data_IF_736542010564
#
_entry.id   IF_736542010564
#
_cell.length_a   1.000
_cell.length_b   1.000
_cell.length_c   1.000
_cell.angle_alpha   90.00
_cell.angle_beta   90.00
_cell.angle_gamma   90.00
#
_symmetry.space_group_name_H-M   'P 1'
#
loop_
_entity.id
_entity.type
_entity.pdbx_description
1 polymer ?
#
# COMPACT_ATOMS: atom_id res chain seq x y z
N UNK A 1 -12.08 15.36 -13.34
CA UNK A 1 -10.91 14.56 -12.18
C UNK A 1 -10.94 15.30 -11.05
N UNK A 2 -11.37 16.35 -10.37
CA UNK A 2 -10.76 16.95 -9.10
C UNK A 2 -11.65 15.85 -8.01
N UNK A 3 -13.16 15.98 -8.67
CA UNK A 3 -13.82 14.37 -7.39
C UNK A 3 -13.60 13.63 -7.03
N UNK A 4 -12.45 12.36 -7.94
CA UNK A 4 -11.94 11.06 -8.24
C UNK A 4 -10.76 11.59 -7.39
N UNK A 5 -9.86 13.03 -7.65
CA UNK A 5 -8.78 12.72 -6.93
C UNK A 5 -8.79 13.18 -5.45
N UNK A 6 -9.77 13.74 -5.00
CA UNK A 6 -10.75 13.61 -3.84
C UNK A 6 -11.09 12.73 -2.73
N UNK A 7 -11.71 11.53 -3.86
CA UNK A 7 -12.39 10.35 -3.03
C UNK A 7 -11.06 9.35 -3.08
N UNK A 8 -9.90 9.83 -3.80
CA UNK A 8 -8.53 8.92 -3.70
C UNK A 8 -7.70 9.43 -2.46
N UNK A 9 -8.10 10.81 -2.43
CA UNK A 9 -7.20 11.55 -0.92
C UNK A 9 -8.20 11.34 0.59
N UNK A 10 -9.07 10.17 0.45
CA UNK A 10 -9.93 9.88 1.43
C UNK A 10 -9.21 9.22 2.38
N UNK A 11 -9.43 9.56 4.15
CA UNK A 11 -8.49 8.69 4.59
C UNK A 11 -8.03 7.10 4.41
N UNK A 12 -9.63 6.23 4.22
CA UNK A 12 -9.70 4.63 4.54
C UNK A 12 -8.93 4.48 2.86
N UNK A 13 -8.97 5.02 1.66
CA UNK A 13 -8.38 4.93 0.43
C UNK A 13 -7.35 5.05 0.25
N UNK A 14 -6.29 6.06 0.85
CA UNK A 14 -5.21 6.58 1.37
C UNK A 14 -4.36 5.15 2.04
N UNK A 15 -4.98 4.96 3.51
CA UNK A 15 -4.66 3.71 3.96
C UNK A 15 -4.57 2.51 3.41
N UNK A 16 -5.48 2.33 2.84
CA UNK A 16 -5.67 0.92 1.88
C UNK A 16 -4.53 0.93 1.29
N UNK A 17 -4.32 1.87 0.41
CA UNK A 17 -2.99 1.57 -0.62
C UNK A 17 -1.81 1.73 -0.07
N UNK A 18 -1.51 2.51 1.09
CA UNK A 18 -0.26 2.63 2.34
C UNK A 18 0.05 1.30 2.58
N UNK A 19 -0.70 0.59 3.44
CA UNK A 19 -0.83 -0.68 3.65
C UNK A 19 -0.70 -1.96 2.97
N UNK A 20 -1.12 -2.17 1.63
CA UNK A 20 -1.24 -2.92 0.67
C UNK A 20 0.63 -2.30 0.31
N UNK A 21 0.74 -1.68 0.30
CA UNK A 21 2.34 -1.45 -0.37
C UNK A 21 3.35 -1.69 0.09
N UNK A 22 2.91 -1.51 2.02
CA UNK A 22 3.81 -1.60 3.04
C UNK A 22 3.91 -3.15 2.97
N UNK A 23 2.52 -3.71 3.70
CA UNK A 23 2.66 -5.26 3.39
C UNK A 23 3.36 -5.95 2.85
N UNK A 24 2.94 -6.09 0.87
CA UNK A 24 3.81 -6.26 -0.11
C UNK A 24 5.24 -6.38 0.18
N UNK A 25 5.70 -4.64 0.56
CA UNK A 25 7.26 -5.00 0.73
C UNK A 25 7.83 -5.97 1.76
N UNK A 26 6.69 -5.49 3.07
CA UNK A 26 7.59 -6.30 3.86
C UNK A 26 7.33 -7.70 3.69
N UNK A 27 6.43 -8.32 2.71
CA UNK A 27 5.97 -9.72 2.65
C UNK A 27 7.52 -10.07 1.11
N UNK A 28 8.11 -9.73 0.62
CA UNK A 28 8.90 -9.67 -0.52
C UNK A 28 10.14 -9.83 0.24
N UNK A 29 10.31 -8.67 0.88
CA UNK A 29 11.44 -8.20 1.94
C UNK A 29 11.55 -10.16 2.63
N UNK A 30 10.87 -9.97 3.32
CA UNK A 30 11.29 -11.20 4.33
C UNK A 30 11.24 -12.58 3.41
N UNK A 31 10.69 -12.67 2.39
CA UNK A 31 10.85 -13.70 1.06
C UNK A 31 12.15 -13.95 0.63
N UNK A 32 12.97 -12.49 0.31
CA UNK A 32 13.82 -12.77 -0.12
C UNK A 32 15.39 -12.70 0.77
N UNK A 33 15.01 -12.43 1.66
CA UNK A 33 15.90 -12.51 3.03
C UNK A 33 16.30 -13.57 3.71
N UNK A 34 14.79 -14.56 3.80
CA UNK A 34 14.75 -15.39 4.95
C UNK A 34 14.66 -16.88 3.76
N UNK A 35 13.92 -16.90 3.37
CA UNK A 35 13.90 -17.73 2.11
C UNK A 35 14.80 -18.89 1.32
N UNK A 36 15.73 -18.06 1.59
CA UNK A 36 16.84 -18.62 0.59
C UNK A 36 18.26 -19.39 1.51
#
# INVERSE_FOLDING_TARGET
MKDFTTYLSTAPVVAFAWLSFTAGLLIEFVREFYDN
#
